data_IF_100051301487
#
_entry.id   IF_100051301487
#
_cell.length_a   1.000
_cell.length_b   1.000
_cell.length_c   1.000
_cell.angle_alpha   90.00
_cell.angle_beta   90.00
_cell.angle_gamma   90.00
#
_symmetry.space_group_name_H-M   'P 1'
#
loop_
_entity.id
_entity.type
_entity.pdbx_description
1 polymer ?
#
# COMPACT_ATOMS: atom_id res chain seq x y z
N UNK A 1 18.06 -28.24 17.82
CA UNK A 1 16.84 -26.44 17.64
C UNK A 1 16.71 -26.37 16.68
N UNK A 2 14.64 -26.64 16.45
CA UNK A 2 13.95 -26.45 15.76
C UNK A 2 13.56 -25.46 15.10
N UNK A 3 14.57 -25.47 14.01
CA UNK A 3 14.23 -24.14 13.06
C UNK A 3 13.00 -24.02 12.41
N UNK A 4 11.51 -24.19 12.95
CA UNK A 4 10.57 -24.57 11.92
C UNK A 4 10.27 -22.45 11.69
N UNK A 5 10.58 -22.35 10.20
CA UNK A 5 10.12 -21.38 9.67
C UNK A 5 8.71 -20.65 9.84
N UNK A 6 8.57 -19.38 10.38
CA UNK A 6 6.92 -19.20 10.36
C UNK A 6 6.17 -19.29 9.17
N UNK A 7 4.87 -20.39 9.10
CA UNK A 7 4.30 -20.35 8.26
C UNK A 7 3.90 -19.20 7.40
N UNK A 8 4.15 -18.86 6.39
CA UNK A 8 4.47 -17.28 5.66
C UNK A 8 2.58 -16.99 5.11
N UNK A 9 2.25 -18.00 4.98
CA UNK A 9 0.72 -17.95 4.82
C UNK A 9 1.12 -18.11 3.17
N UNK A 10 -0.38 -18.28 2.46
CA UNK A 10 -0.20 -18.55 1.10
C UNK A 10 -0.29 -16.92 0.43
N UNK A 11 0.50 -16.83 -0.36
CA UNK A 11 0.26 -15.68 -1.70
C UNK A 11 -0.08 -15.76 -2.58
N UNK A 12 -1.63 -15.22 -2.65
CA UNK A 12 -2.32 -14.74 -3.57
C UNK A 12 -1.85 -13.92 -4.78
N UNK A 13 -0.96 -14.13 -6.06
CA UNK A 13 -0.70 -13.10 -7.07
C UNK A 13 -1.79 -13.50 -8.11
N UNK A 14 -2.22 -12.25 -8.11
CA UNK A 14 -3.88 -11.86 -9.04
C UNK A 14 -2.68 -11.41 -10.86
N UNK A 15 -2.49 -12.45 -11.25
CA UNK A 15 -2.05 -11.86 -12.44
C UNK A 15 -3.05 -12.71 -13.42
N UNK A 16 -3.81 -12.12 -13.59
CA UNK A 16 -5.27 -12.59 -14.27
C UNK A 16 -4.40 -12.04 -15.75
N UNK A 17 -4.90 -12.86 -16.88
CA UNK A 17 -4.05 -12.25 -18.01
C UNK A 17 -4.82 -11.09 -18.45
N UNK A 18 -4.25 -9.83 -18.63
CA UNK A 18 -5.16 -8.96 -19.10
C UNK A 18 -6.22 -8.22 -18.50
N UNK A 19 -6.35 -8.15 -16.89
CA UNK A 19 -7.02 -7.66 -15.95
C UNK A 19 -6.24 -7.05 -14.90
N UNK A 20 -6.11 -5.74 -15.06
CA UNK A 20 -5.38 -4.86 -13.74
C UNK A 20 -6.19 -4.85 -12.70
N UNK A 21 -5.77 -5.49 -11.85
CA UNK A 21 -6.34 -5.43 -10.54
C UNK A 21 -5.54 -4.22 -9.62
N UNK A 22 -5.83 -3.21 -10.23
CA UNK A 22 -5.88 -1.67 -8.91
C UNK A 22 -6.80 -1.67 -8.39
N UNK A 23 -6.49 -1.36 -6.70
CA UNK A 23 -7.91 -1.39 -5.91
C UNK A 23 -8.68 -0.28 -6.24
N UNK A 24 -8.44 0.76 -7.04
CA UNK A 24 -9.79 1.81 -7.57
C UNK A 24 -10.54 0.73 -8.85
N UNK A 25 -10.00 -0.31 -9.35
CA UNK A 25 -10.71 -1.54 -9.62
C UNK A 25 -10.89 -2.54 -10.04
N UNK A 26 -11.69 -2.78 -8.79
CA UNK A 26 -12.24 -4.00 -8.46
C UNK A 26 -10.30 -4.89 -7.59
N UNK A 27 -10.35 -4.49 -6.80
CA UNK A 27 -9.12 -5.04 -6.11
C UNK A 27 -10.12 -5.24 -4.70
N UNK A 28 -11.22 -5.20 -4.15
CA UNK A 28 -11.79 -4.63 -3.27
C UNK A 28 -12.25 -6.00 -2.41
N UNK A 29 -12.67 -6.70 -3.34
CA UNK A 29 -13.24 -7.66 -2.93
C UNK A 29 -12.38 -9.10 -3.22
N UNK A 30 -11.22 -8.95 -3.62
CA UNK A 30 -10.26 -9.54 -3.60
C UNK A 30 -9.33 -9.60 -2.56
N UNK A 31 -8.81 -8.14 -1.88
CA UNK A 31 -8.40 -7.77 -0.96
C UNK A 31 -9.34 -8.03 0.54
N UNK A 32 -10.89 -7.66 0.26
CA UNK A 32 -11.39 -8.65 1.39
C UNK A 32 -11.60 -10.39 1.46
N UNK A 33 -11.02 -10.56 0.18
CA UNK A 33 -11.29 -12.23 0.26
C UNK A 33 -10.01 -12.85 0.86
N UNK A 34 -8.46 -12.50 0.13
CA UNK A 34 -7.80 -12.28 0.85
C UNK A 34 -7.60 -12.05 2.22
N UNK A 35 -7.87 -11.33 2.59
CA UNK A 35 -7.57 -10.95 4.22
C UNK A 35 -8.45 -11.91 5.27
N UNK A 36 -9.48 -11.90 4.38
CA UNK A 36 -10.27 -13.42 5.24
C UNK A 36 -9.69 -14.73 4.90
N UNK A 37 -9.16 -14.72 4.27
CA UNK A 37 -8.13 -16.48 4.10
C UNK A 37 -6.90 -16.09 4.77
N UNK A 38 -6.30 -15.26 5.13
CA UNK A 38 -5.03 -15.12 5.52
C UNK A 38 -4.05 -15.05 4.59
N UNK A 39 -4.45 -14.51 2.87
CA UNK A 39 -3.40 -14.73 2.23
C UNK A 39 -2.60 -13.13 1.57
N UNK A 40 -1.60 -13.24 1.51
CA UNK A 40 -0.72 -12.08 0.72
C UNK A 40 -1.46 -11.97 -0.25
N UNK A 41 -1.65 -10.18 -0.18
CA UNK A 41 -2.03 -9.74 -1.33
C UNK A 41 -1.22 -8.39 -1.64
N UNK A 42 -0.45 -8.52 -3.32
CA UNK A 42 0.45 -7.45 -3.66
C UNK A 42 -0.29 -6.76 -4.63
N UNK A 43 -0.96 -5.55 -4.26
CA UNK A 43 -1.43 -4.95 -5.26
C UNK A 43 0.08 -4.56 -6.64
N UNK A 44 -0.39 -4.72 -7.73
CA UNK A 44 0.22 -4.25 -9.06
C UNK A 44 -0.03 -2.61 -9.25
N UNK A 45 1.42 -2.06 -9.08
CA UNK A 45 1.16 -0.91 -9.59
C UNK A 45 0.89 0.06 -8.05
N UNK A 46 1.59 -0.28 -7.20
CA UNK A 46 1.08 0.46 -6.07
C UNK A 46 0.86 2.40 -5.81
N UNK A 47 1.61 2.57 -6.78
CA UNK A 47 1.70 4.10 -6.58
C UNK A 47 1.29 5.01 -7.73
N UNK A 48 1.11 4.26 -8.61
CA UNK A 48 0.28 4.50 -10.27
C UNK A 48 1.73 5.43 -10.48
N UNK A 49 2.50 5.30 -10.50
CA UNK A 49 3.52 6.32 -11.17
C UNK A 49 4.18 7.77 -10.38
N UNK A 50 3.34 7.43 -8.72
CA UNK A 50 3.31 8.78 -8.24
C UNK A 50 2.57 9.89 -8.35
N UNK A 51 1.08 9.00 -9.33
CA UNK A 51 0.15 9.93 -9.39
C UNK A 51 -0.45 10.36 -8.26
N UNK A 52 0.11 9.16 -7.40
CA UNK A 52 -1.31 9.24 -5.95
C UNK A 52 -0.43 10.37 -5.04
N UNK A 53 1.49 10.19 -5.49
CA UNK A 53 2.19 10.96 -4.94
C UNK A 53 2.25 12.75 -5.47
N UNK A 54 1.24 12.86 -6.68
CA UNK A 54 1.51 14.35 -7.73
C UNK A 54 0.84 15.61 -6.32
N UNK A 55 1.68 16.44 -6.67
CA UNK A 55 1.40 17.66 -6.01
C UNK A 55 -0.11 18.22 -5.89
N UNK A 56 -0.57 18.32 -5.01
CA UNK A 56 -1.91 18.90 -3.82
C UNK A 56 -2.72 17.64 -3.73
N UNK A 57 -3.98 18.24 -2.80
CA UNK A 57 -4.77 17.37 -2.69
C UNK A 57 -4.48 16.37 -0.92
N UNK A 58 -4.98 15.73 -0.78
CA UNK A 58 -5.18 15.19 0.70
C UNK A 58 -4.22 14.18 1.11
N UNK A 59 -3.01 14.02 0.01
CA UNK A 59 -2.02 13.17 0.17
C UNK A 59 -1.11 14.05 0.75
N UNK A 60 -1.25 15.68 -0.39
CA UNK A 60 0.05 16.53 0.01
C UNK A 60 -0.58 17.38 1.43
N UNK A 61 -1.43 17.19 1.61
CA UNK A 61 -1.88 17.65 3.03
C UNK A 61 -1.48 17.24 4.25
N UNK A 62 -1.49 15.37 4.02
CA UNK A 62 -1.34 14.60 5.15
C UNK A 62 0.07 14.32 4.74
N UNK A 63 0.57 14.62 3.86
CA UNK A 63 1.95 14.77 3.63
C UNK A 63 3.11 15.87 4.91
N UNK A 64 2.50 17.03 4.59
CA UNK A 64 2.53 18.18 5.02
C UNK A 64 2.67 17.77 6.78
N UNK A 65 1.46 17.93 7.17
CA UNK A 65 0.82 17.67 8.58
C UNK A 65 1.90 16.07 9.37
N UNK A 66 2.47 15.29 8.50
CA UNK A 66 3.12 14.37 9.09
C UNK A 66 4.56 14.82 9.03
N UNK A 67 5.22 15.97 8.42
CA UNK A 67 6.51 15.79 7.61
C UNK A 67 6.99 14.78 6.92
N UNK A 68 6.26 14.34 5.68
CA UNK A 68 6.88 13.31 5.55
C UNK A 68 6.41 13.30 3.70
N UNK A 69 6.98 12.44 2.67
CA UNK A 69 6.93 12.39 1.34
C UNK A 69 5.86 12.33 1.14
N UNK A 70 4.89 12.83 0.13
CA UNK A 70 3.41 12.24 -0.66
C UNK A 70 4.05 10.80 -0.57
N UNK A 71 5.10 9.81 -1.83
CA UNK A 71 4.92 8.63 -1.66
C UNK A 71 4.82 7.83 0.14
N UNK A 72 5.24 8.43 0.72
CA UNK A 72 5.03 7.99 2.33
C UNK A 72 3.73 7.51 2.62
N UNK A 73 3.40 8.86 2.71
CA UNK A 73 1.66 8.78 3.09
C UNK A 73 0.70 7.69 2.33
N UNK A 74 0.99 7.66 0.69
CA UNK A 74 0.48 6.93 -0.01
C UNK A 74 0.57 5.59 0.09
N UNK A 75 1.80 4.95 0.34
CA UNK A 75 2.03 3.43 1.43
C UNK A 75 1.75 3.49 2.34
N UNK A 76 1.83 4.26 3.16
CA UNK A 76 1.13 4.14 4.70
C UNK A 76 -0.46 3.76 4.54
N UNK A 77 -0.80 5.16 3.43
CA UNK A 77 -2.53 4.49 3.53
C UNK A 77 -2.59 3.17 2.72
N UNK A 78 -1.69 2.60 2.03
CA UNK A 78 -2.01 1.33 1.56
C UNK A 78 -1.74 0.24 2.48
N UNK A 79 -0.70 0.72 3.13
CA UNK A 79 -0.28 -0.45 4.60
C UNK A 79 -1.53 -0.37 5.32
N UNK A 80 -2.40 0.62 5.56
CA UNK A 80 -3.29 0.79 6.44
C UNK A 80 -4.55 -0.03 6.30
N UNK A 81 -4.97 -0.76 5.03
CA UNK A 81 -5.57 -0.75 4.48
C UNK A 81 -6.47 -1.99 4.81
N UNK A 82 -5.52 -2.97 4.93
CA UNK A 82 -5.37 -4.49 5.45
C UNK A 82 -3.93 -5.40 5.83
N UNK A 83 -4.41 -5.95 6.98
CA UNK A 83 -3.31 -6.52 7.71
C UNK A 83 -2.52 -7.68 6.27
N UNK A 84 -2.91 -8.06 5.44
CA UNK A 84 -1.88 -9.06 4.28
C UNK A 84 -1.80 -7.36 3.09
N UNK A 85 -1.94 -6.76 3.05
CA UNK A 85 -1.22 -5.69 1.93
C UNK A 85 0.21 -5.74 1.72
N UNK A 86 0.84 -5.88 0.69
CA UNK A 86 2.04 -6.06 0.46
C UNK A 86 2.48 -5.50 -0.41
N UNK A 87 2.90 -3.92 -0.56
CA UNK A 87 2.57 -3.06 -1.62
C UNK A 87 4.28 -3.30 -2.18
N UNK A 88 4.50 -3.37 -3.35
CA UNK A 88 6.18 -3.33 -3.54
C UNK A 88 6.29 -2.51 -4.90
N UNK A 89 6.34 -1.03 -3.52
CA UNK A 89 7.17 0.00 -4.54
C UNK A 89 8.20 0.23 -5.39
N UNK A 90 8.56 0.23 -6.61
CA UNK A 90 10.04 0.08 -7.20
C UNK A 90 10.65 0.95 -7.09
N UNK A 91 12.03 0.85 -6.82
CA UNK A 91 12.75 2.26 -6.56
C UNK A 91 13.75 1.46 -7.34
N UNK A 92 15.20 2.48 -7.57
CA UNK A 92 16.54 2.41 -7.68
C UNK A 92 17.60 2.91 -6.86
N UNK A 93 17.41 3.37 -6.27
CA UNK A 93 18.01 4.29 -4.73
C UNK A 93 18.07 3.74 -3.57
N UNK A 94 18.69 3.62 -3.39
CA UNK A 94 18.90 3.35 -1.50
C UNK A 94 18.25 4.20 -0.62
N UNK A 95 18.27 5.74 -1.36
CA UNK A 95 17.62 6.61 -0.07
C UNK A 95 15.87 7.09 -0.79
N UNK A 96 15.65 6.41 -1.82
CA UNK A 96 14.18 6.15 -1.98
C UNK A 96 13.17 4.67 -0.81
N UNK A 97 14.11 4.53 -1.32
CA UNK A 97 14.49 2.48 -0.49
C UNK A 97 14.19 2.75 1.10
N UNK A 98 15.10 3.85 1.83
CA UNK A 98 14.64 4.36 3.08
C UNK A 98 13.92 5.30 3.07
N UNK A 99 12.96 6.35 2.33
CA UNK A 99 11.64 6.51 2.24
C UNK A 99 10.61 5.34 2.56
N UNK A 100 10.46 4.50 1.66
CA UNK A 100 9.65 3.62 1.62
C UNK A 100 9.38 2.53 2.83
N UNK A 101 10.48 2.30 3.16
CA UNK A 101 10.07 1.65 4.64
C UNK A 101 9.98 2.40 5.90
N UNK A 102 10.56 3.85 5.51
CA UNK A 102 9.84 4.78 6.66
C UNK A 102 8.13 4.90 6.71
N UNK A 103 7.44 4.35 5.39
CA UNK A 103 6.02 4.70 5.32
C UNK A 103 5.69 3.70 6.45
N UNK A 104 5.81 2.70 6.56
CA UNK A 104 5.72 1.87 7.20
C UNK A 104 5.20 2.04 9.04
N UNK A 105 6.08 3.31 9.52
CA UNK A 105 5.90 3.55 10.67
C UNK A 105 4.88 5.31 10.52
N UNK A 106 3.96 5.52 10.05
CA UNK A 106 3.53 6.45 10.11
C UNK A 106 1.76 6.28 10.07
N UNK A 107 1.73 6.45 11.21
CA UNK A 107 -0.11 6.56 11.58
C UNK A 107 -0.85 7.55 10.94
N UNK A 108 -1.52 7.17 9.71
CA UNK A 108 -2.63 8.08 9.62
C UNK A 108 -4.14 8.22 10.70
N UNK A 109 -4.43 9.38 10.58
CA UNK A 109 -5.83 9.44 11.32
C UNK A 109 -7.08 9.11 10.81
N UNK A 110 -7.77 8.57 11.39
CA UNK A 110 -9.64 8.04 10.79
C UNK A 110 -9.69 9.22 9.39
N UNK A 111 -9.98 10.46 10.15
CA UNK A 111 -9.82 11.01 9.08
C UNK A 111 -8.92 11.42 7.79
N UNK A 112 -8.02 11.35 8.09
CA UNK A 112 -6.69 11.48 6.84
C UNK A 112 -6.71 10.39 5.79
N UNK A 113 -7.38 9.31 6.21
CA UNK A 113 -7.33 7.76 5.74
C UNK A 113 -8.70 7.67 4.97
N UNK A 114 -10.07 8.27 5.50
CA UNK A 114 -10.93 8.24 5.01
C UNK A 114 -11.08 9.17 3.54
N UNK A 115 -10.34 10.81 4.26
CA UNK A 115 -9.99 11.50 3.28
C UNK A 115 -9.50 10.78 1.72
N UNK A 116 -8.21 11.01 2.05
CA UNK A 116 -7.16 9.72 0.55
C UNK A 116 -8.16 8.87 0.16
N UNK A 117 -9.22 8.26 0.66
CA UNK A 117 -9.67 6.97 0.27
C UNK A 117 -10.85 7.27 -0.52
N UNK A 118 -11.39 8.27 -0.49
CA UNK A 118 -12.31 9.21 -1.71
C UNK A 118 -11.80 9.58 -2.79
N UNK A 119 -10.50 10.16 -2.75
CA UNK A 119 -10.57 11.21 -3.93
C UNK A 119 -9.05 10.28 -4.53
N UNK A 120 -8.88 8.52 -4.03
CA UNK A 120 -7.66 7.57 -5.03
C UNK A 120 -8.17 6.75 -5.93
#
# INVERSE_FOLDING_TARGET
MNSSLPDIGRVSTSQIGGLEIRLARGGEDVLEYCSRKALGFIPWFPLAMGQLAASGGPIADAAKSHGATSGQIALAWLLRRSPVMLPIPGTSSVSHLEEDIAAAGLVLGEAEFATIGTEA
#
